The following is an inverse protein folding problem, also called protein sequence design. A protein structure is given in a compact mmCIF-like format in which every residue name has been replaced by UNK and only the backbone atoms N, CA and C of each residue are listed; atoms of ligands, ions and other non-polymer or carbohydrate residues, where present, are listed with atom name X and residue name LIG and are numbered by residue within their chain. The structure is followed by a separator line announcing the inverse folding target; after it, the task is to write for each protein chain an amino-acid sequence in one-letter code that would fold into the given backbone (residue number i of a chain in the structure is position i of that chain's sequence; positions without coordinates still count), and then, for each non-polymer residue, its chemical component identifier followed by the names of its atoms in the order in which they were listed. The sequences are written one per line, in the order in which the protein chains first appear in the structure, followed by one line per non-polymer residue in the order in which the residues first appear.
data_IF_602610953527
#
_entry.id   IF_602610953527
#
_cell.length_a   1.000
_cell.length_b   1.000
_cell.length_c   1.000
_cell.angle_alpha   90.00
_cell.angle_beta   90.00
_cell.angle_gamma   90.00
#
_symmetry.space_group_name_H-M   'P 1'
#
loop_
_entity.id
_entity.type
_entity.pdbx_description
1 polymer ?
#
# COMPACT_ATOMS: atom_id res chain seq x y z
N UNK A 1 -15.40 11.12 -33.57
CA UNK A 1 -15.18 11.64 -31.74
C UNK A 1 -14.63 10.11 -31.96
N UNK A 2 -13.16 10.51 -31.08
CA UNK A 2 -11.87 9.96 -30.35
C UNK A 2 -11.97 8.91 -29.47
N UNK A 3 -12.52 7.53 -29.93
CA UNK A 3 -12.19 6.62 -28.81
C UNK A 3 -11.29 6.37 -27.31
N UNK A 4 -11.06 6.84 -26.56
CA UNK A 4 -10.28 6.17 -25.31
C UNK A 4 -10.03 5.05 -25.02
N UNK A 5 -9.11 4.00 -25.26
CA UNK A 5 -8.73 2.98 -24.72
C UNK A 5 -7.90 2.42 -23.93
N UNK A 6 -7.64 3.01 -23.01
CA UNK A 6 -6.42 3.01 -21.80
C UNK A 6 -7.63 2.36 -20.43
N UNK A 7 -6.83 2.18 -19.67
CA UNK A 7 -7.37 1.79 -18.09
C UNK A 7 -6.73 3.04 -17.28
N UNK A 8 -7.92 3.34 -16.59
CA UNK A 8 -7.99 4.13 -15.61
C UNK A 8 -7.54 3.15 -14.04
N UNK A 9 -6.24 3.65 -13.38
CA UNK A 9 -5.98 3.09 -11.85
C UNK A 9 -6.35 4.07 -10.62
N UNK A 10 -7.18 3.58 -10.15
CA UNK A 10 -7.86 4.50 -8.79
C UNK A 10 -6.31 3.73 -8.07
N UNK A 11 -5.87 5.17 -7.61
CA UNK A 11 -5.08 4.95 -6.56
C UNK A 11 -5.79 5.28 -4.83
N UNK A 12 -5.38 4.29 -4.01
CA UNK A 12 -5.99 4.96 -2.88
C UNK A 12 -5.12 6.25 -2.30
N UNK A 13 -5.91 7.45 -1.85
CA UNK A 13 -5.38 8.50 -1.29
C UNK A 13 -4.63 7.84 0.32
N UNK A 14 -3.50 8.45 0.26
CA UNK A 14 -2.53 7.91 1.08
C UNK A 14 -2.12 9.18 2.12
N UNK A 15 -2.40 9.48 3.37
CA UNK A 15 -2.01 10.73 4.55
C UNK A 15 -0.56 10.61 4.08
N UNK A 16 -0.10 12.25 4.60
CA UNK A 16 0.84 12.44 3.87
C UNK A 16 2.62 11.92 4.60
N UNK A 17 2.02 11.51 6.02
CA UNK A 17 2.91 10.57 7.14
C UNK A 17 2.88 9.46 6.33
N UNK A 18 2.14 8.72 4.95
CA UNK A 18 2.21 7.34 5.15
C UNK A 18 2.79 6.95 3.34
N UNK A 19 2.71 8.77 2.70
CA UNK A 19 3.44 8.57 1.40
C UNK A 19 4.86 7.79 1.30
N UNK A 20 5.36 7.75 2.08
CA UNK A 20 6.73 6.59 1.85
C UNK A 20 6.64 5.47 1.77
N UNK A 21 5.33 4.60 2.21
CA UNK A 21 4.82 3.37 1.53
C UNK A 21 4.59 3.38 0.35
N UNK A 22 4.52 3.78 -0.50
CA UNK A 22 4.76 4.19 -2.01
C UNK A 22 5.79 4.17 -2.35
N UNK A 23 7.01 4.54 -1.71
CA UNK A 23 8.00 4.73 -2.33
C UNK A 23 8.80 3.15 -2.53
N UNK A 24 8.10 2.78 -0.91
CA UNK A 24 8.90 1.01 -0.74
C UNK A 24 8.09 -0.10 -1.45
N UNK A 25 6.44 0.49 -1.50
CA UNK A 25 5.68 -0.54 -2.63
C UNK A 25 6.60 -0.51 -4.21
N UNK A 26 7.23 0.36 -4.91
CA UNK A 26 7.51 0.65 -6.09
C UNK A 26 9.19 -0.32 -5.93
N UNK A 27 9.51 -0.26 -5.41
CA UNK A 27 11.20 -0.37 -5.06
C UNK A 27 11.37 -1.90 -4.80
N UNK A 28 11.32 -2.61 -5.96
CA UNK A 28 11.82 -4.05 -5.99
C UNK A 28 12.15 -4.73 -4.29
N UNK A 29 13.13 -3.47 -3.69
CA UNK A 29 14.28 -4.53 -2.66
C UNK A 29 13.13 -4.61 -2.04
N UNK A 30 11.85 -4.67 -1.45
CA UNK A 30 10.88 -5.37 -0.92
C UNK A 30 10.79 -6.34 -0.76
N UNK A 31 10.85 -7.15 -1.83
CA UNK A 31 11.88 -8.91 -2.21
C UNK A 31 11.47 -9.76 -1.47
N UNK A 32 13.48 -8.84 -0.99
CA UNK A 32 14.16 -9.41 0.05
C UNK A 32 14.15 -8.43 1.47
N UNK A 33 13.73 -7.94 1.33
CA UNK A 33 13.98 -7.10 2.59
C UNK A 33 12.55 -7.56 3.88
N UNK A 34 13.14 -8.45 4.53
CA UNK A 34 12.25 -8.94 5.68
C UNK A 34 11.10 -7.49 6.90
N UNK A 35 11.83 -6.46 6.40
CA UNK A 35 11.40 -5.35 7.61
C UNK A 35 10.36 -4.55 6.53
N UNK A 36 10.81 -4.23 5.51
CA UNK A 36 10.07 -3.52 4.55
C UNK A 36 8.50 -4.72 4.25
N UNK A 37 8.48 -6.10 4.66
CA UNK A 37 7.23 -6.87 4.28
C UNK A 37 6.77 -7.22 5.39
N UNK A 38 7.31 -6.93 6.27
CA UNK A 38 6.26 -6.63 7.93
C UNK A 38 5.83 -5.59 8.05
N UNK A 39 6.29 -4.18 7.63
CA UNK A 39 5.82 -3.24 7.56
C UNK A 39 4.04 -3.41 7.02
N UNK A 40 4.65 -3.96 5.80
CA UNK A 40 2.98 -3.87 5.05
C UNK A 40 2.43 -5.17 5.95
N UNK A 41 2.71 -6.10 6.22
CA UNK A 41 2.10 -7.07 6.79
C UNK A 41 1.48 -6.51 8.30
N UNK A 42 1.67 -5.61 9.09
CA UNK A 42 1.53 -5.04 10.11
C UNK A 42 0.36 -4.01 9.79
N UNK A 43 0.16 -3.27 8.79
CA UNK A 43 -0.92 -2.20 7.96
C UNK A 43 -2.71 -2.97 7.85
N UNK A 44 -2.08 -4.75 7.14
CA UNK A 44 -3.23 -5.85 7.27
C UNK A 44 -2.66 -6.88 7.24
N UNK A 45 -2.29 -7.63 8.12
CA UNK A 45 -2.25 -8.83 7.76
C UNK A 45 -3.36 -9.78 6.94
N UNK A 46 -3.94 -9.74 6.86
CA UNK A 46 -4.77 -10.48 5.90
C UNK A 46 -4.74 -10.14 4.58
N UNK A 47 -5.00 -8.88 4.42
CA UNK A 47 -4.79 -8.23 3.21
C UNK A 47 -3.73 -8.21 2.67
N UNK A 48 -2.54 -8.37 2.76
CA UNK A 48 -1.03 -8.99 2.89
C UNK A 48 -0.96 -10.26 2.24
N UNK A 49 -1.83 -11.38 3.16
CA UNK A 49 -1.94 -12.40 2.38
C UNK A 49 -2.26 -12.72 0.63
N UNK A 50 -4.07 -12.01 0.87
CA UNK A 50 -4.36 -12.20 0.08
C UNK A 50 -4.12 -11.24 -1.21
N UNK A 51 -3.17 -10.81 -1.09
CA UNK A 51 -2.29 -9.62 -2.26
C UNK A 51 -1.59 -10.49 -2.57
N UNK A 52 -0.90 -11.72 -1.77
CA UNK A 52 0.63 -12.30 -2.23
C UNK A 52 1.10 -11.68 -1.84
N UNK A 53 1.23 -11.01 -0.69
CA UNK A 53 2.82 -10.21 -0.14
C UNK A 53 2.98 -9.43 -1.51
N UNK A 54 2.05 -8.64 -2.25
CA UNK A 54 2.23 -7.70 -3.35
C UNK A 54 2.31 -6.30 -2.93
N UNK A 55 2.78 -5.03 -2.20
CA UNK A 55 2.54 -4.14 -1.37
C UNK A 55 1.67 -3.22 -2.31
N UNK A 56 1.89 -2.89 -3.83
CA UNK A 56 0.98 -2.41 -4.87
C UNK A 56 -0.07 -2.90 -4.69
N UNK A 57 -0.84 -3.90 -5.21
CA UNK A 57 -1.94 -4.38 -4.67
C UNK A 57 -2.50 -3.92 -3.71
N UNK A 58 -1.59 -4.31 -2.53
CA UNK A 58 -2.31 -3.88 -0.92
C UNK A 58 -2.57 -2.83 -1.10
N UNK A 59 -1.62 -1.91 -1.33
CA UNK A 59 -2.23 -0.41 -1.44
C UNK A 59 -3.65 0.10 -2.03
N UNK A 60 -3.59 -0.74 -3.12
CA UNK A 60 -4.77 -0.62 -3.97
C UNK A 60 -6.45 -1.23 -3.56
N UNK A 61 -6.05 -1.63 -2.62
CA UNK A 61 -6.43 -2.26 -1.54
C UNK A 61 -7.71 -2.31 -0.55
N UNK A 62 -6.47 -2.00 0.04
CA UNK A 62 -6.80 -1.25 1.76
C UNK A 62 -8.06 -0.02 1.82
N UNK A 63 -8.66 -0.43 2.63
CA UNK A 63 -9.48 0.73 3.14
C UNK A 63 -8.66 1.85 3.47
N UNK A 64 -9.48 2.82 3.42
CA UNK A 64 -9.18 4.02 3.91
C UNK A 64 -8.96 4.31 5.36
N UNK A 65 -10.12 3.70 5.81
CA UNK A 65 -10.19 3.59 7.22
C UNK A 65 -8.36 3.20 7.94
N UNK A 66 -8.39 2.15 7.27
CA UNK A 66 -7.10 1.24 7.92
C UNK A 66 -5.88 2.52 7.38
N UNK A 67 -5.82 2.92 7.03
CA UNK A 67 -4.75 4.24 6.47
C UNK A 67 -5.15 5.51 7.61
N UNK A 68 -6.10 5.72 7.77
CA UNK A 68 -5.82 6.74 8.92
C UNK A 68 -5.73 6.52 10.08
N UNK A 69 -6.15 5.38 10.39
CA UNK A 69 -6.01 4.23 11.96
C UNK A 69 -4.06 4.52 11.72
N UNK A 70 -3.39 3.92 10.70
CA UNK A 70 -2.21 3.70 10.53
C UNK A 70 -1.35 5.23 10.60
N UNK A 71 -2.10 6.46 10.14
CA UNK A 71 -1.30 7.07 9.79
C UNK A 71 -1.71 8.10 11.41
N UNK A 72 -1.98 7.58 12.72
CA UNK A 72 -2.53 8.22 13.75
C UNK A 72 -1.84 7.08 14.66
N UNK A 73 -1.39 6.43 14.54
CA UNK A 73 -0.64 5.25 15.15
C UNK A 73 1.09 5.70 15.39
N UNK A 74 1.58 5.81 16.54
CA UNK A 74 2.67 6.48 16.74
C UNK A 74 3.62 5.39 16.84
N UNK A 75 3.04 3.77 16.98
CA UNK A 75 3.81 2.72 16.76
C UNK A 75 4.22 2.27 15.52
N UNK A 76 3.08 2.94 14.33
CA UNK A 76 3.63 2.48 12.86
C UNK A 76 4.14 3.72 12.27
N UNK A 77 4.42 5.34 12.56
CA UNK A 77 4.84 6.00 12.29
C UNK A 77 6.14 6.53 12.58
#
# INVERSE_FOLDING_TARGET
MTKFLGKFQVLPYLPKNLEKLRDLAYNLHWTWNAITQSLFRRLDSNLWEKTHHNPLMMLGKISQEKLEQASNDDGFI
#
